data_IF_997738207940
#
_entry.id   IF_997738207940
#
_cell.length_a   1.000
_cell.length_b   1.000
_cell.length_c   1.000
_cell.angle_alpha   90.00
_cell.angle_beta   90.00
_cell.angle_gamma   90.00
#
_symmetry.space_group_name_H-M   'P 1'
#
loop_
_entity.id
_entity.type
_entity.pdbx_description
1 polymer ?
#
# COMPACT_ATOMS: atom_id res chain seq x y z
N UNK A 1 -5.26 37.13 14.95
CA UNK A 1 -4.39 36.22 15.17
C UNK A 1 -4.69 34.89 14.84
N UNK A 2 -4.55 34.48 13.40
CA UNK A 2 -5.22 33.23 13.14
C UNK A 2 -3.94 31.87 13.38
N UNK A 3 -5.04 31.46 14.85
CA UNK A 3 -4.01 30.05 14.80
C UNK A 3 -3.81 29.21 14.04
N UNK A 4 -2.14 29.00 13.57
CA UNK A 4 -2.30 27.85 12.18
C UNK A 4 -2.93 26.83 12.77
N UNK A 5 -3.26 26.06 12.38
CA UNK A 5 -3.79 24.81 12.82
C UNK A 5 -2.72 23.58 12.50
N UNK A 6 -2.03 23.31 13.22
CA UNK A 6 -1.12 22.35 13.18
C UNK A 6 -1.40 20.74 12.53
N UNK A 7 -1.30 20.60 11.26
CA UNK A 7 -1.51 19.48 10.69
C UNK A 7 -0.40 18.54 11.18
N UNK A 8 -1.20 17.69 12.33
CA UNK A 8 -0.20 16.54 12.58
C UNK A 8 -0.45 15.39 11.51
N UNK A 9 0.64 14.81 11.50
CA UNK A 9 0.75 13.67 10.46
C UNK A 9 1.60 12.66 10.91
N UNK A 10 0.79 11.56 10.54
CA UNK A 10 1.18 10.27 11.16
C UNK A 10 1.69 9.41 10.22
N UNK A 11 2.89 8.72 10.60
CA UNK A 11 3.52 7.74 9.59
C UNK A 11 3.45 6.38 10.27
N UNK A 12 2.91 5.60 9.03
CA UNK A 12 2.76 4.02 9.74
C UNK A 12 3.23 3.15 8.58
N UNK A 13 4.12 2.22 9.16
CA UNK A 13 4.83 1.37 7.94
C UNK A 13 4.02 -0.18 7.97
N UNK A 14 3.93 -0.69 6.83
CA UNK A 14 2.89 -1.62 6.58
C UNK A 14 3.73 -3.08 6.69
N UNK A 15 3.64 -3.73 7.88
CA UNK A 15 4.37 -5.39 8.18
C UNK A 15 4.80 -6.06 6.96
N UNK A 16 3.86 -5.99 5.69
CA UNK A 16 3.80 -7.32 5.22
C UNK A 16 5.10 -6.40 3.46
N UNK A 17 4.54 -5.50 2.94
CA UNK A 17 5.66 -4.84 2.23
C UNK A 17 6.59 -3.20 2.10
N UNK A 18 6.77 -3.43 3.91
CA UNK A 18 7.94 -2.16 4.23
C UNK A 18 6.96 -0.75 3.59
N UNK A 19 6.06 -0.89 3.21
CA UNK A 19 6.18 0.36 2.62
C UNK A 19 5.65 1.86 3.84
N UNK A 20 5.70 3.18 3.60
CA UNK A 20 5.72 4.02 4.59
C UNK A 20 4.34 4.79 4.01
N UNK A 21 3.32 4.46 4.59
CA UNK A 21 2.35 5.39 4.88
C UNK A 21 1.76 6.42 5.61
N UNK A 22 1.46 7.82 4.61
CA UNK A 22 1.12 9.01 5.85
C UNK A 22 -0.22 9.49 5.85
N UNK A 23 -0.88 9.90 7.23
CA UNK A 23 -2.43 9.74 7.53
C UNK A 23 -2.16 11.18 8.07
N UNK A 24 -3.31 11.99 8.10
CA UNK A 24 -3.97 13.39 9.22
C UNK A 24 -4.81 12.68 10.43
N UNK A 25 -4.79 11.06 9.82
CA UNK A 25 -5.69 10.63 11.56
C UNK A 25 -5.14 9.59 12.18
N UNK A 26 -5.06 9.48 13.26
CA UNK A 26 -4.24 7.90 13.72
C UNK A 26 -5.39 7.12 13.74
N UNK A 27 -4.47 5.90 13.23
CA UNK A 27 -4.89 4.56 13.42
C UNK A 27 -5.21 4.25 14.51
N UNK A 28 -6.47 3.58 14.43
CA UNK A 28 -6.71 2.21 15.61
C UNK A 28 -5.76 1.10 16.12
N UNK A 29 -5.18 0.67 15.43
CA UNK A 29 -4.58 -0.33 15.44
C UNK A 29 -3.38 -0.05 14.36
N UNK A 30 -2.27 0.20 14.82
CA UNK A 30 -1.10 0.78 13.81
C UNK A 30 -0.11 -0.48 13.90
N UNK A 31 -0.20 -1.36 14.75
CA UNK A 31 0.48 -2.39 14.62
C UNK A 31 0.10 -3.65 13.59
N UNK A 32 -1.39 -3.53 12.85
CA UNK A 32 -2.02 -4.08 11.87
C UNK A 32 -2.15 -3.72 10.69
N UNK A 33 -1.60 -2.74 10.46
CA UNK A 33 -1.93 -1.70 9.27
C UNK A 33 -1.48 -2.52 8.00
N UNK A 34 -2.21 -3.02 6.83
CA UNK A 34 -1.38 -3.28 6.07
C UNK A 34 -1.91 -3.14 5.07
N UNK A 35 -1.14 -3.13 3.57
CA UNK A 35 -1.80 -2.25 2.54
C UNK A 35 -2.50 -3.20 1.81
N UNK A 36 -3.56 -2.46 0.90
CA UNK A 36 -5.14 -2.94 0.45
C UNK A 36 -4.24 -4.18 -0.49
N UNK A 37 -3.28 -4.32 -1.44
CA UNK A 37 -2.64 -5.57 -1.97
C UNK A 37 -2.11 -6.28 -0.99
N UNK A 38 -1.47 -6.13 0.13
CA UNK A 38 -1.19 -7.08 1.37
C UNK A 38 -2.32 -8.44 1.69
N UNK A 39 -2.75 -7.38 1.99
CA UNK A 39 -4.60 -7.95 2.28
C UNK A 39 -5.10 -9.22 1.67
N UNK A 40 -5.32 -8.79 0.18
CA UNK A 40 -5.50 -9.75 -0.41
C UNK A 40 -4.51 -10.44 -1.23
N UNK A 41 -3.26 -10.63 -0.74
CA UNK A 41 -2.47 -11.60 -1.07
C UNK A 41 -2.62 -12.44 -0.14
N UNK A 42 -2.94 -12.23 0.88
CA UNK A 42 -3.12 -13.20 1.95
C UNK A 42 -4.62 -13.60 2.17
N UNK A 43 -5.40 -13.21 1.61
CA UNK A 43 -7.16 -13.48 1.48
C UNK A 43 -7.76 -13.46 0.12
N UNK A 44 -7.62 -14.15 -0.93
CA UNK A 44 -7.29 -14.60 -2.31
C UNK A 44 -9.24 -14.28 -2.45
N UNK A 45 -9.68 -15.09 -1.30
CA UNK A 45 -11.08 -15.84 -1.58
C UNK A 45 -12.48 -14.38 -0.99
N UNK A 46 -11.41 -13.45 -0.77
CA UNK A 46 -12.13 -11.72 -0.39
C UNK A 46 -12.23 -10.86 -1.19
N UNK A 47 -11.22 -11.16 -2.47
CA UNK A 47 -10.72 -10.20 -3.41
C UNK A 47 -12.55 -10.10 -4.07
N UNK A 48 -12.93 -9.17 -3.97
CA UNK A 48 -14.16 -8.73 -4.29
C UNK A 48 -13.30 -7.44 -5.55
N UNK A 49 -12.52 -7.15 -5.83
CA UNK A 49 -12.24 -6.11 -6.96
C UNK A 49 -12.63 -6.25 -8.04
N UNK A 50 -12.68 -5.16 -8.54
CA UNK A 50 -13.62 -5.42 -9.82
C UNK A 50 -12.90 -5.86 -11.02
N UNK A 51 -13.05 -6.31 -12.44
CA UNK A 51 -12.57 -7.14 -13.29
C UNK A 51 -11.10 -6.32 -13.87
N UNK A 52 -11.53 -4.84 -14.10
CA UNK A 52 -11.01 -3.93 -14.75
C UNK A 52 -9.94 -3.91 -13.81
N UNK A 53 -9.81 -3.35 -12.23
CA UNK A 53 -8.67 -3.27 -11.22
C UNK A 53 -7.92 -4.47 -11.24
N UNK A 54 -8.07 -5.58 -11.25
CA UNK A 54 -7.52 -6.84 -11.24
C UNK A 54 -6.75 -7.11 -11.83
N UNK A 55 -7.22 -6.85 -13.63
CA UNK A 55 -6.29 -6.72 -14.93
C UNK A 55 -4.97 -5.65 -14.63
N UNK A 56 -5.28 -4.61 -14.42
CA UNK A 56 -4.51 -3.49 -14.05
C UNK A 56 -3.55 -3.60 -12.52
N UNK A 57 -3.78 -4.28 -11.96
CA UNK A 57 -2.78 -4.73 -11.13
C UNK A 57 -2.00 -6.08 -11.25
N UNK A 58 -2.39 -6.86 -12.39
CA UNK A 58 -1.75 -7.83 -12.94
C UNK A 58 -0.02 -7.07 -13.75
N UNK A 59 -1.11 -6.52 -14.67
CA UNK A 59 0.23 -5.78 -15.57
C UNK A 59 0.87 -4.73 -14.70
N UNK A 60 0.77 -4.23 -13.60
CA UNK A 60 1.76 -3.76 -12.59
C UNK A 60 2.77 -4.48 -12.21
N UNK A 61 2.20 -5.87 -11.84
CA UNK A 61 2.76 -6.63 -11.34
C UNK A 61 4.10 -7.40 -11.99
N UNK A 62 3.49 -7.55 -13.46
CA UNK A 62 4.32 -7.85 -14.52
C UNK A 62 5.22 -6.99 -14.87
N UNK A 63 5.10 -5.58 -14.99
CA UNK A 63 5.54 -3.96 -15.50
C UNK A 63 6.64 -4.23 -14.48
N UNK A 64 6.54 -4.11 -13.08
CA UNK A 64 7.51 -4.05 -11.46
C UNK A 64 8.11 -5.28 -12.04
N UNK A 65 7.65 -6.35 -11.97
CA UNK A 65 8.61 -7.72 -12.20
C UNK A 65 9.70 -7.66 -12.72
N UNK A 66 9.64 -7.16 -14.35
CA UNK A 66 10.29 -6.94 -14.77
C UNK A 66 11.53 -6.11 -15.09
N UNK A 67 10.68 -4.92 -14.18
CA UNK A 67 11.87 -3.62 -14.19
C UNK A 67 12.95 -4.23 -12.62
N UNK A 68 12.44 -4.73 -12.04
CA UNK A 68 13.17 -5.40 -10.61
C UNK A 68 14.21 -6.27 -11.77
N UNK A 69 13.69 -7.09 -12.57
CA UNK A 69 14.50 -7.94 -12.66
C UNK A 69 15.87 -7.55 -13.75
N UNK A 70 15.86 -6.35 -14.98
CA UNK A 70 16.48 -5.70 -15.17
C UNK A 70 17.25 -4.82 -14.28
N UNK A 71 16.79 -4.49 -13.30
CA UNK A 71 17.79 -3.71 -12.24
C UNK A 71 18.43 -4.85 -11.39
N UNK A 72 18.71 -5.92 -11.52
CA UNK A 72 19.16 -7.23 -11.00
C UNK A 72 20.15 -7.73 -11.54
N UNK A 73 20.31 -6.98 -13.30
CA UNK A 73 20.87 -7.51 -14.31
C UNK A 73 22.27 -6.59 -14.24
N UNK A 74 21.99 -5.80 -13.87
CA UNK A 74 22.74 -4.68 -13.62
C UNK A 74 24.08 -4.73 -12.58
#
# INVERSE_FOLDING_TARGET
MSKKKIKKIYKYECNVTGETFKTTSEAPSPGDLMTVSAYYQMHPELDDRPVDVKIKVKQEEETAAELKAALLSE
#
